data_IF_227164043690
#
_entry.id   IF_227164043690
#
_cell.length_a   1.000
_cell.length_b   1.000
_cell.length_c   1.000
_cell.angle_alpha   90.00
_cell.angle_beta   90.00
_cell.angle_gamma   90.00
#
_symmetry.space_group_name_H-M   'P 1'
#
loop_
_entity.id
_entity.type
_entity.pdbx_description
1 polymer ?
#
# COMPACT_ATOMS: atom_id res chain seq x y z
N UNK A 1 15.14 3.88 24.53
CA UNK A 1 14.48 5.36 24.39
C UNK A 1 12.92 4.76 24.30
N UNK A 2 11.88 5.30 24.73
CA UNK A 2 10.62 4.65 24.27
C UNK A 2 10.03 5.24 22.71
N UNK A 3 10.09 4.16 22.20
CA UNK A 3 9.71 4.27 20.76
C UNK A 3 8.70 5.73 20.31
N UNK A 4 8.80 6.58 19.85
CA UNK A 4 7.60 7.25 19.37
C UNK A 4 7.27 6.98 18.35
N UNK A 5 5.91 6.41 18.61
CA UNK A 5 5.11 5.69 17.29
C UNK A 5 4.70 7.60 16.70
N UNK A 6 5.03 7.48 15.58
CA UNK A 6 4.29 8.52 15.21
C UNK A 6 2.74 8.68 14.31
N UNK A 7 2.45 9.26 15.55
CA UNK A 7 1.09 9.95 15.71
C UNK A 7 0.29 11.68 14.57
N UNK A 8 1.00 12.20 14.31
CA UNK A 8 0.70 13.27 13.35
C UNK A 8 1.41 13.01 11.86
N UNK A 9 0.41 12.23 11.80
CA UNK A 9 1.05 12.20 9.52
C UNK A 9 0.29 13.08 9.07
N UNK A 10 1.57 13.65 8.25
CA UNK A 10 1.50 14.42 6.73
C UNK A 10 1.20 13.27 6.13
N UNK A 11 0.06 13.83 5.44
CA UNK A 11 -0.80 12.59 4.42
C UNK A 11 -0.13 12.48 3.63
N UNK A 12 0.01 10.82 3.05
CA UNK A 12 0.76 10.26 2.27
C UNK A 12 0.25 10.26 0.76
N UNK A 13 0.24 11.66 -0.34
CA UNK A 13 -0.31 11.29 -1.05
C UNK A 13 0.58 11.20 -2.69
N UNK A 14 -0.50 9.92 -3.32
CA UNK A 14 -0.26 9.13 -3.95
C UNK A 14 -0.64 9.76 -5.48
N UNK A 15 0.17 9.94 -6.47
CA UNK A 15 -0.22 10.20 -7.52
C UNK A 15 -0.83 8.71 -8.46
N UNK A 16 -0.42 7.70 -8.30
CA UNK A 16 -0.37 6.50 -9.03
C UNK A 16 -0.48 5.29 -9.09
N UNK A 17 -0.74 4.21 -8.83
CA UNK A 17 -0.49 2.58 -8.36
C UNK A 17 0.82 1.57 -9.44
N UNK A 18 0.48 2.54 -10.68
CA UNK A 18 1.26 1.92 -12.02
C UNK A 18 2.33 2.08 -11.45
N UNK A 19 3.25 0.75 -11.68
CA UNK A 19 4.94 0.76 -11.18
C UNK A 19 5.57 1.92 -12.19
N UNK A 20 5.04 1.67 -13.59
CA UNK A 20 5.84 2.36 -15.01
C UNK A 20 5.57 4.22 -14.25
N UNK A 21 4.78 4.49 -13.90
CA UNK A 21 4.46 6.09 -14.08
C UNK A 21 4.74 6.37 -12.21
N UNK A 22 5.43 5.92 -11.23
CA UNK A 22 5.97 6.23 -9.73
C UNK A 22 6.38 7.25 -9.90
N UNK A 23 6.65 8.12 -9.13
CA UNK A 23 6.89 9.54 -9.07
C UNK A 23 8.18 9.70 -7.74
N UNK A 24 8.81 10.88 -7.74
CA UNK A 24 9.91 10.96 -6.55
C UNK A 24 8.50 11.62 -5.40
N UNK A 25 7.50 12.07 -5.62
CA UNK A 25 6.17 12.05 -4.42
C UNK A 25 5.04 11.37 -4.35
N UNK A 26 5.35 10.09 -4.98
CA UNK A 26 4.95 8.77 -4.55
C UNK A 26 5.70 7.79 -3.68
N UNK A 27 6.81 8.53 -3.54
CA UNK A 27 7.64 8.22 -2.19
C UNK A 27 7.33 8.44 -1.04
N UNK A 28 7.20 7.75 0.18
CA UNK A 28 6.94 7.82 1.58
C UNK A 28 7.03 6.75 2.79
N UNK A 29 7.66 7.21 3.77
CA UNK A 29 7.75 7.14 4.70
C UNK A 29 6.74 6.31 5.63
N UNK A 30 6.68 5.13 5.40
CA UNK A 30 5.81 4.78 6.66
C UNK A 30 6.07 3.54 8.28
N UNK A 31 7.90 3.75 8.29
CA UNK A 31 8.35 3.22 9.82
C UNK A 31 7.44 3.70 10.64
N UNK A 32 7.06 2.46 11.53
CA UNK A 32 6.81 3.08 12.86
C UNK A 32 4.85 3.23 12.76
N UNK A 33 4.24 3.22 11.44
CA UNK A 33 3.07 3.83 11.47
C UNK A 33 2.25 2.39 11.75
N UNK A 34 1.27 2.60 12.32
CA UNK A 34 0.51 1.27 12.66
C UNK A 34 -0.60 1.14 11.60
N UNK A 35 -1.49 2.24 10.76
CA UNK A 35 -2.85 2.03 10.09
C UNK A 35 -2.37 3.27 9.14
N UNK A 36 -1.03 3.54 8.43
CA UNK A 36 -1.14 5.13 7.67
C UNK A 36 -1.76 5.32 6.73
N UNK A 37 -2.62 6.33 6.93
CA UNK A 37 -3.64 7.21 5.82
C UNK A 37 -2.55 7.46 4.62
N UNK A 38 -3.47 6.66 3.29
CA UNK A 38 -2.53 6.96 2.04
C UNK A 38 -3.77 7.94 0.80
N UNK A 39 -3.49 8.85 0.48
CA UNK A 39 -4.44 9.92 -0.38
C UNK A 39 -4.12 10.12 -1.85
N UNK A 40 -5.50 10.39 -2.52
CA UNK A 40 -4.90 10.84 -3.77
C UNK A 40 -5.90 11.81 -3.96
N UNK A 41 -5.81 12.40 -5.19
CA UNK A 41 -6.99 13.28 -5.89
C UNK A 41 -7.89 13.03 -7.01
N UNK A 42 -8.94 12.94 -7.59
CA UNK A 42 -9.68 12.91 -8.98
C UNK A 42 -9.98 13.63 -8.96
N UNK A 43 -10.32 14.20 -10.38
CA UNK A 43 -11.59 15.56 -10.15
C UNK A 43 -11.98 16.75 -9.08
N UNK A 44 -10.51 17.01 -8.28
CA UNK A 44 -10.59 17.93 -7.15
C UNK A 44 -10.96 17.35 -6.10
N UNK A 45 -11.40 16.11 -6.14
CA UNK A 45 -12.09 15.53 -5.00
C UNK A 45 -10.81 14.46 -3.69
N UNK A 46 -10.61 14.13 -2.75
CA UNK A 46 -9.88 13.78 -2.07
C UNK A 46 -10.34 12.45 -1.72
N UNK A 47 -9.68 11.45 -1.70
CA UNK A 47 -10.04 10.05 -1.36
C UNK A 47 -8.94 9.33 -0.79
N UNK A 48 -9.04 8.53 0.47
CA UNK A 48 -7.88 7.85 0.80
C UNK A 48 -8.55 6.49 1.21
N UNK A 49 -7.55 5.33 1.72
CA UNK A 49 -7.65 4.37 2.14
C UNK A 49 -6.37 4.07 3.39
N UNK A 50 -6.67 3.23 4.11
CA UNK A 50 -5.17 3.09 5.00
C UNK A 50 -4.93 1.70 4.84
N UNK A 51 -3.56 1.49 4.83
CA UNK A 51 -2.73 0.25 4.51
C UNK A 51 -2.34 -0.16 6.52
N UNK A 52 -2.49 -1.75 6.15
CA UNK A 52 -1.98 -2.37 7.76
C UNK A 52 -0.75 -3.17 7.18
N UNK A 53 0.37 -3.14 8.05
CA UNK A 53 1.81 -3.42 7.59
C UNK A 53 1.27 -5.61 7.86
N UNK A 54 0.80 -6.05 9.21
CA UNK A 54 0.45 -7.16 9.99
C UNK A 54 -0.77 -7.34 11.10
N UNK A 55 -1.64 -8.43 10.36
CA UNK A 55 -2.11 -7.99 12.14
C UNK A 55 -1.29 -9.09 13.18
N UNK A 56 -1.27 -8.41 14.25
CA UNK A 56 -0.49 -9.59 15.67
C UNK A 56 -1.82 -10.06 16.37
N UNK A 57 -2.24 -11.22 15.52
CA UNK A 57 -3.14 -12.35 16.52
C UNK A 57 -2.76 -12.72 17.31
N UNK A 58 -1.74 -12.87 18.08
CA UNK A 58 -1.53 -12.92 19.52
C UNK A 58 -1.29 -11.94 20.57
N UNK A 59 -1.48 -10.69 20.28
CA UNK A 59 -1.55 -9.40 20.89
C UNK A 59 -3.02 -8.63 21.39
N UNK A 60 -3.29 -8.73 22.42
CA UNK A 60 -4.95 -8.43 23.14
C UNK A 60 -4.94 -7.12 22.46
N UNK A 61 -3.58 -6.20 23.17
CA UNK A 61 -3.49 -4.74 23.57
C UNK A 61 -3.64 -4.42 22.14
N UNK A 62 -3.20 -4.65 20.89
CA UNK A 62 -2.91 -4.00 19.34
C UNK A 62 -3.01 -5.25 18.40
N UNK A 63 -4.49 -5.22 17.95
CA UNK A 63 -4.61 -6.24 16.63
C UNK A 63 -3.35 -6.16 15.77
N UNK A 64 -2.44 -4.67 15.14
CA UNK A 64 -1.61 -4.39 13.82
C UNK A 64 -0.57 -4.20 14.78
N UNK A 65 0.68 -5.12 13.82
CA UNK A 65 1.70 -4.80 13.95
C UNK A 65 2.28 -3.46 13.60
N UNK A 66 2.87 -2.52 13.84
CA UNK A 66 3.63 -1.50 13.07
C UNK A 66 4.42 -1.78 11.89
N UNK A 67 4.79 -1.01 11.05
CA UNK A 67 5.58 -1.08 9.83
C UNK A 67 6.84 -1.19 10.11
N UNK A 68 7.75 -1.82 9.98
CA UNK A 68 9.23 -2.11 10.16
C UNK A 68 10.05 -0.74 9.95
N UNK A 69 11.25 -0.48 10.69
CA UNK A 69 12.23 0.51 10.45
C UNK A 69 12.52 0.96 8.97
N UNK A 70 12.72 1.86 8.81
CA UNK A 70 13.32 2.03 7.23
C UNK A 70 12.77 1.56 6.00
N UNK A 71 11.26 1.36 5.84
CA UNK A 71 10.17 1.35 5.22
C UNK A 71 9.96 2.39 4.30
N UNK A 72 10.85 2.73 3.58
CA UNK A 72 10.50 4.20 2.75
C UNK A 72 10.57 3.62 1.12
N UNK A 73 8.97 3.53 0.52
CA UNK A 73 9.10 3.31 -0.64
C UNK A 73 7.46 3.58 -0.81
N UNK A 74 7.28 2.70 -2.26
CA UNK A 74 6.05 3.33 -2.95
C UNK A 74 4.91 2.05 -2.81
N UNK A 75 3.37 2.18 -2.75
CA UNK A 75 2.70 1.30 -3.44
C UNK A 75 2.53 1.30 -4.94
N UNK A 76 2.78 -0.24 -5.23
CA UNK A 76 2.51 -0.02 -7.02
C UNK A 76 1.16 -1.27 -6.81
N UNK A 77 0.49 -1.48 -7.82
CA UNK A 77 -0.23 -2.61 -8.77
C UNK A 77 0.49 -3.90 -9.26
N UNK A 78 0.49 -4.91 -8.55
CA UNK A 78 1.50 -5.81 -9.25
C UNK A 78 0.17 -6.77 -10.25
N UNK A 79 0.18 -6.89 -11.29
CA UNK A 79 -0.79 -7.94 -12.32
C UNK A 79 -0.12 -9.34 -12.00
N UNK A 80 -1.03 -10.38 -11.93
CA UNK A 80 -0.59 -12.06 -12.52
C UNK A 80 -0.66 -12.39 -13.75
N UNK A 81 0.27 -12.02 -14.43
CA UNK A 81 0.15 -12.74 -16.27
C UNK A 81 -0.96 -13.93 -16.27
N UNK A 82 -1.03 -15.07 -14.81
CA UNK A 82 -1.66 -16.34 -15.03
C UNK A 82 -2.95 -15.59 -14.91
N UNK A 83 -4.04 -16.14 -15.45
CA UNK A 83 -5.33 -15.32 -16.02
C UNK A 83 -6.34 -16.02 -14.61
N UNK A 84 -5.74 -16.96 -14.36
CA UNK A 84 -6.35 -18.00 -12.46
C UNK A 84 -6.06 -17.14 -11.54
N UNK A 85 -5.18 -16.50 -11.36
CA UNK A 85 -4.57 -15.15 -9.66
C UNK A 85 -4.83 -13.95 -10.11
N UNK A 86 -5.71 -13.07 -9.38
CA UNK A 86 -6.08 -11.40 -9.24
C UNK A 86 -4.79 -11.07 -9.15
N UNK A 87 -4.50 -10.27 -9.45
CA UNK A 87 -3.46 -9.03 -8.95
C UNK A 87 -3.07 -8.81 -7.66
N UNK A 88 -2.40 -7.79 -7.37
CA UNK A 88 -2.28 -7.51 -6.13
C UNK A 88 -1.83 -6.42 -5.81
N UNK A 89 -1.31 -5.63 -4.40
CA UNK A 89 -1.37 -4.30 -4.23
C UNK A 89 0.00 -4.41 -3.43
N UNK A 90 0.84 -4.15 -3.73
CA UNK A 90 2.56 -4.30 -3.02
C UNK A 90 3.08 -3.11 -2.23
N UNK A 91 3.68 -2.83 -1.90
CA UNK A 91 4.83 -1.96 -1.69
C UNK A 91 6.13 -2.18 -1.52
N UNK A 92 6.93 -1.59 -2.30
CA UNK A 92 8.21 -1.68 -3.23
C UNK A 92 8.87 -0.51 -2.30
N UNK A 93 10.22 -0.99 -1.96
CA UNK A 93 11.61 -0.49 -0.88
C UNK A 93 12.27 0.13 -1.83
N UNK A 94 12.77 1.50 -1.75
CA UNK A 94 13.57 2.18 -2.46
C UNK A 94 15.29 2.48 -2.02
N UNK A 95 15.27 1.70 -0.76
CA UNK A 95 16.78 1.56 0.12
C UNK A 95 17.53 1.04 -0.66
N UNK A 96 17.26 -0.10 -1.87
CA UNK A 96 18.07 -0.53 -2.53
C UNK A 96 18.02 -0.28 -4.03
N UNK A 97 18.32 1.25 -4.12
CA UNK A 97 19.13 1.89 -5.14
C UNK A 97 18.08 2.10 -6.59
N UNK A 98 17.23 1.46 -6.62
CA UNK A 98 16.54 1.76 -8.19
C UNK A 98 15.22 1.68 -7.87
N UNK A 99 14.27 2.51 -8.38
CA UNK A 99 12.64 2.51 -8.57
C UNK A 99 12.24 1.16 -9.52
N UNK A 100 12.99 1.06 -10.25
CA UNK A 100 12.97 -0.45 -10.98
C UNK A 100 13.72 -2.15 -10.76
N UNK A 101 14.21 -1.51 -9.42
CA UNK A 101 15.06 -2.64 -9.19
C UNK A 101 14.93 -2.88 -6.93
N UNK A 102 13.64 -2.46 -6.54
CA UNK A 102 13.30 -2.25 -6.20
C UNK A 102 12.51 -4.05 -4.99
N UNK A 103 13.17 -3.98 -4.04
CA UNK A 103 12.90 -5.19 -3.37
C UNK A 103 11.26 -4.94 -2.67
N UNK A 104 10.36 -5.76 -2.76
CA UNK A 104 9.11 -5.49 -1.78
C UNK A 104 9.15 -5.61 -0.08
N UNK A 105 8.87 -5.07 0.12
CA UNK A 105 8.45 -5.06 2.03
C UNK A 105 8.04 -6.64 2.03
N UNK A 106 8.48 -7.45 2.76
CA UNK A 106 8.54 -8.55 3.64
C UNK A 106 7.57 -8.29 4.24
N UNK A 107 6.59 -9.68 5.09
CA UNK A 107 5.56 -9.63 5.86
C UNK A 107 6.74 -10.52 6.88
N UNK A 108 6.15 -10.94 8.03
CA UNK A 108 7.30 -11.57 8.95
C UNK A 108 7.31 -13.20 8.25
N UNK A 109 6.57 -13.48 8.28
CA UNK A 109 6.31 -15.01 7.35
C UNK A 109 7.67 -15.13 5.89
N UNK A 110 8.26 -13.77 5.56
CA UNK A 110 9.56 -13.52 4.70
C UNK A 110 8.60 -13.65 3.25
N UNK A 111 7.24 -13.52 2.82
CA UNK A 111 6.69 -13.35 1.77
C UNK A 111 6.53 -11.87 1.69
N UNK A 112 6.01 -11.34 -0.20
CA UNK A 112 5.91 -9.98 -0.14
C UNK A 112 5.33 -9.62 0.75
N UNK A 113 4.43 -8.62 1.07
CA UNK A 113 3.61 -7.80 1.47
C UNK A 113 2.33 -7.25 0.60
N UNK A 114 1.48 -8.05 0.65
CA UNK A 114 0.28 -7.17 -0.46
C UNK A 114 -1.23 -7.73 -0.06
N UNK A 115 -1.50 -6.87 -0.48
CA UNK A 115 -3.68 -6.44 -0.56
C UNK A 115 -3.65 -7.47 -2.22
N UNK A 116 -4.45 -8.34 -1.93
CA UNK A 116 -4.90 -9.19 -3.12
C UNK A 116 -6.21 -8.68 -3.63
N UNK A 117 -6.56 -8.46 -5.06
CA UNK A 117 -7.68 -7.64 -5.86
C UNK A 117 -8.56 -8.31 -5.39
N UNK A 118 -8.72 -9.73 -5.01
CA UNK A 118 -10.13 -10.01 -4.87
C UNK A 118 -10.24 -9.84 -3.31
N UNK A 119 -9.97 -9.70 -2.43
CA UNK A 119 -9.73 -9.26 -1.33
C UNK A 119 -10.22 -7.32 -0.94
N UNK A 120 -9.63 -6.78 -2.16
CA UNK A 120 -9.75 -4.94 -2.32
C UNK A 120 -11.71 -5.51 -2.93
N UNK A 121 -11.80 -6.01 -4.03
CA UNK A 121 -13.17 -6.26 -4.19
C UNK A 121 -14.23 -6.32 -3.48
N UNK A 122 -13.91 -7.58 -2.64
CA UNK A 122 -14.74 -8.08 -1.45
C UNK A 122 -15.15 -7.08 -0.39
N UNK A 123 -13.97 -6.22 0.25
CA UNK A 123 -14.03 -5.28 1.13
C UNK A 123 -14.55 -3.90 1.01
N UNK A 124 -15.90 -3.40 1.69
CA UNK A 124 -16.13 -2.41 1.41
C UNK A 124 -14.85 -0.79 2.06
N UNK A 125 -13.68 -1.31 2.85
CA UNK A 125 -12.37 -0.95 3.25
C UNK A 125 -11.72 -0.63 2.33
N UNK A 126 -11.90 -1.19 1.31
CA UNK A 126 -10.81 -0.86 -0.09
C UNK A 126 -11.74 -0.21 -0.86
N UNK A 127 -12.90 0.21 -0.70
CA UNK A 127 -13.67 1.17 -2.14
C UNK A 127 -12.82 1.70 -2.48
N UNK A 128 -12.21 2.99 -2.10
CA UNK A 128 -11.04 4.23 -2.27
C UNK A 128 -10.07 3.61 -3.04
N UNK A 129 -9.41 2.32 -2.36
CA UNK A 129 -8.28 2.09 -3.08
C UNK A 129 -8.57 1.18 -4.81
N UNK A 130 -9.82 0.83 -4.52
CA UNK A 130 -10.38 -0.03 -5.75
C UNK A 130 -10.77 1.37 -6.96
N UNK A 131 -11.50 2.25 -6.91
CA UNK A 131 -11.54 2.96 -7.08
C UNK A 131 -9.90 3.76 -7.78
N UNK A 132 -9.19 4.23 -7.05
CA UNK A 132 -7.73 3.89 -7.18
C UNK A 132 -7.17 3.74 -8.59
N UNK A 133 -7.38 1.83 -8.43
CA UNK A 133 -7.08 1.15 -9.41
C UNK A 133 -8.01 1.22 -10.88
N UNK A 134 -9.00 2.03 -10.82
CA UNK A 134 -10.01 1.91 -11.99
C UNK A 134 -9.28 3.41 -12.22
N UNK A 135 -9.39 4.35 -11.76
CA UNK A 135 -8.85 5.59 -12.28
C UNK A 135 -7.36 5.44 -12.93
N UNK A 136 -6.37 4.70 -12.48
CA UNK A 136 -5.06 4.52 -13.22
C UNK A 136 -5.60 3.19 -14.21
N UNK A 137 -6.82 2.91 -14.32
CA UNK A 137 -6.76 1.93 -15.64
C UNK A 137 -6.03 0.72 -15.41
N UNK A 138 -5.75 -0.13 -14.23
CA UNK A 138 -5.07 -0.83 -13.60
C UNK A 138 -6.39 -2.08 -13.57
N UNK A 139 -7.32 -1.58 -13.29
CA UNK A 139 -8.49 -2.90 -13.17
C UNK A 139 -9.56 -2.43 -14.11
N UNK A 140 -10.38 -3.16 -14.92
CA UNK A 140 -11.14 -3.37 -15.50
C UNK A 140 -12.92 -2.74 -15.16
N UNK A 141 -13.66 -1.86 -16.00
CA UNK A 141 -14.48 -0.91 -15.74
C UNK A 141 -15.26 -1.54 -14.68
N UNK A 142 -15.79 -2.60 -15.06
CA UNK A 142 -16.68 -4.28 -14.19
C UNK A 142 -16.66 -4.00 -13.09
N UNK A 143 -15.11 -3.42 -11.88
CA UNK A 143 -15.14 -4.14 -10.65
C UNK A 143 -14.60 -2.47 -9.91
N UNK A 144 -15.45 -1.43 -10.88
CA UNK A 144 -14.95 0.32 -9.79
C UNK A 144 -16.92 0.49 -9.75
#
# INVERSE_FOLDING_TARGET
QPEHFKTRARARRISTLDAQCIKKTDIHDLSFYKRPRIQYIIDHERYSFRIEYATDVLNDKSKYLVFPPWTEGFLYYHPHHHHSVPGEVRFCLTNTGSITTGTDLLLPNGLPWAIPLWYIVASGRYADLLRKLGADGLVGAELV
#
